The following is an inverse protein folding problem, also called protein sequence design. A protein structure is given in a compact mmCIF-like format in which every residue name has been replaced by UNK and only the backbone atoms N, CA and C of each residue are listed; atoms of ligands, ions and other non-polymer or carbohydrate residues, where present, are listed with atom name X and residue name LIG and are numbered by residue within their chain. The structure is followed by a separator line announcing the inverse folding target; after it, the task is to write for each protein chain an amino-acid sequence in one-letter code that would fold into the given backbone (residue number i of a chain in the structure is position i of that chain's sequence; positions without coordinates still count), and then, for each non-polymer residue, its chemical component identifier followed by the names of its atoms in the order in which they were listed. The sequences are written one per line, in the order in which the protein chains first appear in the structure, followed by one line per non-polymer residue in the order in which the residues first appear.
data_IF_050615485557
#
_entry.id   IF_050615485557
#
_cell.length_a   1.000
_cell.length_b   1.000
_cell.length_c   1.000
_cell.angle_alpha   90.00
_cell.angle_beta   90.00
_cell.angle_gamma   90.00
#
_symmetry.space_group_name_H-M   'P 1'
#
loop_
_entity.id
_entity.type
_entity.pdbx_description
1 polymer ?
#
# COMPACT_ATOMS: atom_id res chain seq x y z
N UNK A 1 27.67 -46.83 -61.37
CA UNK A 1 26.41 -46.47 -61.32
C UNK A 1 25.44 -47.20 -60.77
N UNK A 2 24.86 -46.45 -59.39
CA UNK A 2 24.41 -47.18 -58.68
C UNK A 2 22.37 -47.70 -59.58
N UNK A 3 22.10 -48.46 -59.15
CA UNK A 3 20.73 -49.37 -59.61
C UNK A 3 19.59 -48.18 -59.42
N UNK A 4 18.59 -47.70 -59.59
CA UNK A 4 17.58 -46.90 -59.24
C UNK A 4 16.74 -47.17 -58.00
N UNK A 5 16.85 -48.71 -57.62
CA UNK A 5 16.77 -48.98 -56.56
C UNK A 5 17.66 -48.76 -54.89
N UNK A 6 18.84 -48.68 -55.23
CA UNK A 6 20.24 -48.16 -55.00
C UNK A 6 19.44 -46.47 -54.10
N UNK A 7 19.98 -46.05 -55.24
CA UNK A 7 19.54 -44.38 -55.25
C UNK A 7 18.30 -43.93 -53.94
N UNK A 8 17.00 -44.98 -54.18
CA UNK A 8 16.00 -44.94 -53.76
C UNK A 8 16.22 -45.12 -51.98
N UNK A 9 16.67 -46.06 -51.82
CA UNK A 9 17.26 -46.40 -50.44
C UNK A 9 17.69 -45.60 -49.98
N UNK A 10 18.75 -44.57 -50.30
CA UNK A 10 19.80 -44.08 -49.90
C UNK A 10 18.95 -42.44 -49.53
N UNK A 11 17.82 -41.84 -50.28
CA UNK A 11 16.95 -41.05 -50.25
C UNK A 11 16.10 -41.18 -49.12
N UNK A 12 15.24 -42.74 -49.05
CA UNK A 12 14.70 -42.72 -47.61
C UNK A 12 15.55 -43.03 -46.41
N UNK A 13 16.57 -43.27 -46.40
CA UNK A 13 17.68 -42.81 -45.20
C UNK A 13 17.58 -41.74 -44.72
N UNK A 14 17.95 -40.63 -45.86
CA UNK A 14 18.58 -39.51 -45.76
C UNK A 14 17.27 -38.85 -44.53
N UNK A 15 16.49 -38.97 -45.46
CA UNK A 15 14.63 -38.19 -44.98
C UNK A 15 14.22 -38.56 -43.36
N UNK A 16 14.86 -39.58 -43.71
CA UNK A 16 14.13 -40.43 -42.00
C UNK A 16 15.25 -39.90 -40.99
N UNK A 17 16.27 -40.21 -41.55
CA UNK A 17 18.38 -39.78 -40.16
C UNK A 17 17.63 -37.91 -40.38
N UNK A 18 17.07 -37.12 -41.13
CA UNK A 18 17.27 -35.42 -40.75
C UNK A 18 15.31 -35.81 -40.20
N UNK A 19 14.62 -36.29 -40.28
CA UNK A 19 13.62 -36.54 -39.29
C UNK A 19 13.80 -36.27 -37.86
N UNK A 20 14.86 -37.45 -37.56
CA UNK A 20 15.22 -37.68 -36.66
C UNK A 20 16.04 -36.77 -35.94
N UNK A 21 16.86 -36.07 -36.82
CA UNK A 21 17.78 -34.92 -35.95
C UNK A 21 17.08 -33.22 -35.83
N UNK A 22 15.74 -33.17 -36.65
CA UNK A 22 15.12 -32.21 -36.67
C UNK A 22 13.71 -31.99 -35.73
N UNK A 23 13.23 -33.66 -35.26
CA UNK A 23 12.28 -33.55 -34.30
C UNK A 23 12.56 -32.86 -33.08
N UNK A 24 13.34 -33.60 -32.57
CA UNK A 24 13.98 -32.87 -31.28
C UNK A 24 13.94 -30.97 -31.07
N UNK A 25 14.44 -30.69 -32.25
CA UNK A 25 14.57 -29.03 -32.56
C UNK A 25 12.80 -28.45 -32.15
N UNK A 26 12.24 -29.28 -32.81
CA UNK A 26 10.98 -28.84 -32.67
C UNK A 26 9.74 -29.38 -31.43
N UNK A 27 10.36 -30.11 -31.16
CA UNK A 27 9.61 -31.12 -30.30
C UNK A 27 9.60 -30.15 -28.73
N UNK A 28 11.22 -29.91 -28.74
CA UNK A 28 11.12 -29.26 -26.84
C UNK A 28 10.70 -28.11 -26.96
N UNK A 29 10.90 -26.57 -27.72
CA UNK A 29 10.21 -25.85 -27.25
C UNK A 29 8.64 -26.23 -26.93
N UNK A 30 8.23 -26.56 -27.67
CA UNK A 30 6.79 -27.06 -27.39
C UNK A 30 5.97 -27.90 -26.26
N UNK A 31 7.11 -28.95 -25.81
CA UNK A 31 7.24 -29.33 -24.43
C UNK A 31 7.72 -28.56 -23.41
N UNK A 32 8.50 -27.64 -23.62
CA UNK A 32 8.84 -26.49 -22.89
C UNK A 32 7.39 -25.23 -22.55
N UNK A 33 7.32 -25.42 -23.82
CA UNK A 33 6.08 -24.32 -23.28
C UNK A 33 4.93 -24.55 -22.33
N UNK A 34 4.09 -26.03 -22.72
CA UNK A 34 3.42 -26.59 -22.30
C UNK A 34 3.54 -26.94 -20.53
N UNK A 35 5.21 -27.00 -20.07
CA UNK A 35 5.18 -27.38 -18.77
C UNK A 35 5.74 -26.00 -18.31
N UNK A 36 5.56 -24.90 -19.23
CA UNK A 36 5.49 -23.87 -18.00
C UNK A 36 3.74 -22.99 -18.19
N UNK A 37 3.39 -23.46 -18.96
CA UNK A 37 2.01 -23.38 -18.73
C UNK A 37 1.32 -24.14 -17.41
N UNK A 38 1.67 -25.58 -17.47
CA UNK A 38 1.48 -25.81 -16.29
C UNK A 38 1.79 -25.63 -15.28
N UNK A 39 3.07 -25.18 -14.65
CA UNK A 39 3.67 -24.63 -13.46
C UNK A 39 2.66 -23.50 -12.95
N UNK A 40 2.70 -22.30 -14.03
CA UNK A 40 1.85 -21.15 -13.89
C UNK A 40 0.55 -21.47 -13.08
N UNK A 41 -0.11 -22.48 -14.42
CA UNK A 41 -1.88 -22.81 -13.88
C UNK A 41 -1.70 -23.18 -12.19
N UNK A 42 -0.19 -24.51 -11.47
CA UNK A 42 -0.13 -24.72 -10.34
C UNK A 42 -0.27 -23.56 -9.54
N UNK A 43 0.70 -22.40 -9.72
CA UNK A 43 1.19 -21.07 -8.83
C UNK A 43 -0.17 -20.76 -8.71
N UNK A 44 -0.90 -20.46 -9.62
CA UNK A 44 -2.12 -20.01 -9.91
C UNK A 44 -3.52 -20.32 -8.44
N UNK A 45 -3.01 -21.32 -8.77
CA UNK A 45 -4.43 -22.23 -7.55
C UNK A 45 -3.55 -22.73 -6.42
N UNK A 46 -2.51 -22.00 -6.11
CA UNK A 46 -2.04 -21.93 -4.74
C UNK A 46 -2.63 -20.60 -4.01
N UNK A 47 -2.09 -19.86 -5.29
CA UNK A 47 -2.28 -18.20 -4.75
C UNK A 47 -3.69 -18.28 -4.31
N UNK A 48 -4.48 -19.00 -5.39
CA UNK A 48 -6.31 -18.93 -4.64
C UNK A 48 -6.67 -20.35 -3.95
N UNK A 49 -5.98 -21.01 -3.23
CA UNK A 49 -5.54 -21.21 -1.72
C UNK A 49 -5.44 -20.22 -0.44
N UNK A 50 -4.83 -19.81 -0.75
CA UNK A 50 -4.27 -18.75 -0.06
C UNK A 50 -5.08 -16.98 -0.11
N UNK A 51 -5.71 -17.07 -0.32
CA UNK A 51 -6.89 -16.44 -0.90
C UNK A 51 -6.00 -15.06 -1.64
N UNK A 52 -4.68 -15.05 -2.20
CA UNK A 52 -3.86 -14.31 -3.05
C UNK A 52 -4.52 -13.56 -4.64
N UNK A 53 -5.66 -12.89 -4.01
CA UNK A 53 -6.36 -12.67 -5.57
C UNK A 53 -5.34 -12.23 -6.68
N UNK A 54 -4.64 -11.22 -5.88
CA UNK A 54 -3.97 -10.53 -7.20
C UNK A 54 -2.73 -11.40 -7.55
N UNK A 55 -1.94 -12.22 -7.29
CA UNK A 55 -1.14 -13.13 -7.51
C UNK A 55 -1.57 -14.59 -8.57
N UNK A 56 -3.02 -15.01 -7.84
CA UNK A 56 -3.74 -16.04 -8.81
C UNK A 56 -4.40 -15.10 -9.95
N UNK A 57 -4.88 -14.09 -10.10
CA UNK A 57 -5.54 -13.02 -11.67
C UNK A 57 -4.14 -12.91 -12.52
N UNK A 58 -2.99 -12.58 -11.87
CA UNK A 58 -1.73 -12.10 -12.81
C UNK A 58 -1.31 -13.46 -13.29
N UNK A 59 -1.04 -14.56 -12.49
CA UNK A 59 -0.80 -15.74 -13.42
C UNK A 59 -2.00 -16.41 -14.39
N UNK A 60 -3.18 -16.31 -13.89
CA UNK A 60 -4.14 -16.91 -14.93
C UNK A 60 -4.53 -16.23 -16.00
N UNK A 61 -4.00 -14.69 -16.26
CA UNK A 61 -3.73 -13.91 -17.48
C UNK A 61 -2.82 -14.24 -17.95
N UNK A 62 -1.76 -14.55 -18.07
CA UNK A 62 -0.59 -15.13 -18.54
C UNK A 62 -0.54 -16.33 -19.40
N UNK A 63 -1.85 -16.97 -19.35
CA UNK A 63 -2.58 -18.26 -19.20
C UNK A 63 -3.74 -18.92 -19.63
N UNK A 64 -4.48 -17.73 -20.04
CA UNK A 64 -5.94 -17.22 -20.02
C UNK A 64 -6.53 -18.53 -21.01
N UNK A 65 -5.92 -18.70 -22.46
CA UNK A 65 -6.34 -19.93 -22.87
C UNK A 65 -6.12 -21.36 -22.06
N UNK A 66 -5.17 -21.59 -21.35
CA UNK A 66 -5.13 -23.24 -20.92
C UNK A 66 -6.23 -23.50 -19.64
N UNK A 67 -6.88 -24.53 -19.93
CA UNK A 67 -7.46 -25.12 -19.43
C UNK A 67 -9.19 -24.24 -18.96
N UNK A 68 -9.08 -24.20 -17.36
CA UNK A 68 -10.57 -23.15 -17.49
C UNK A 68 -10.04 -21.87 -16.33
N UNK A 69 -8.58 -21.37 -17.00
CA UNK A 69 -8.17 -20.06 -16.32
C UNK A 69 -8.90 -18.79 -16.68
N UNK A 70 -9.91 -18.94 -17.67
CA UNK A 70 -10.66 -17.49 -17.81
C UNK A 70 -12.08 -17.89 -16.74
N UNK A 71 -12.41 -18.82 -17.02
CA UNK A 71 -13.59 -19.34 -15.50
C UNK A 71 -13.10 -18.83 -14.05
N UNK A 72 -11.72 -19.30 -13.71
CA UNK A 72 -10.94 -18.89 -12.66
C UNK A 72 -10.85 -17.75 -12.14
N UNK A 73 -10.27 -16.87 -13.53
CA UNK A 73 -10.42 -15.50 -13.16
C UNK A 73 -12.17 -14.89 -13.42
N UNK A 74 -12.73 -15.46 -13.81
CA UNK A 74 -14.36 -14.74 -13.35
C UNK A 74 -14.83 -15.16 -12.08
N UNK A 75 -14.40 -15.94 -11.68
CA UNK A 75 -14.67 -16.97 -10.21
C UNK A 75 -14.27 -15.90 -9.17
N UNK A 76 -12.29 -15.04 -9.38
CA UNK A 76 -11.54 -13.99 -8.73
C UNK A 76 -12.62 -12.94 -8.48
N UNK A 77 -13.03 -12.06 -10.15
CA UNK A 77 -13.43 -10.93 -9.85
C UNK A 77 -14.54 -11.12 -8.86
N UNK A 78 -15.59 -11.97 -9.21
CA UNK A 78 -17.37 -11.89 -8.06
C UNK A 78 -16.31 -12.31 -6.82
N UNK A 79 -15.48 -13.37 -6.50
CA UNK A 79 -14.94 -12.84 -4.83
C UNK A 79 -14.40 -11.48 -4.70
N UNK A 80 -13.63 -10.53 -5.59
CA UNK A 80 -13.26 -9.62 -5.56
C UNK A 80 -14.36 -8.38 -5.02
N UNK A 81 -15.48 -8.75 -6.09
CA UNK A 81 -16.92 -7.94 -5.91
C UNK A 81 -17.28 -7.85 -4.59
N UNK A 82 -17.18 -9.08 -3.73
CA UNK A 82 -17.90 -9.32 -2.58
C UNK A 82 -17.10 -8.75 -1.72
N UNK A 83 -15.72 -8.81 -1.82
CA UNK A 83 -14.77 -8.74 -0.89
C UNK A 83 -14.58 -7.17 -0.29
N UNK A 84 -14.52 -5.94 -1.80
CA UNK A 84 -14.31 -4.70 -1.33
C UNK A 84 -15.19 -4.39 -1.01
N UNK A 85 -17.08 -4.33 -0.91
CA UNK A 85 -17.70 -3.53 0.29
C UNK A 85 -17.52 -4.10 2.24
N UNK A 86 -16.78 -5.13 2.23
CA UNK A 86 -16.78 -5.87 3.30
C UNK A 86 -15.51 -4.88 3.86
N UNK A 87 -14.31 -4.56 2.67
CA UNK A 87 -13.27 -3.93 3.28
C UNK A 87 -13.30 -2.73 3.47
N UNK A 88 -14.38 -2.20 3.43
CA UNK A 88 -15.24 -0.73 3.20
C UNK A 88 -15.50 -0.72 4.66
N UNK A 89 -16.85 -1.26 4.53
CA UNK A 89 -17.36 -1.25 6.09
C UNK A 89 -16.34 -1.42 7.23
N UNK A 90 -15.15 -2.61 7.19
CA UNK A 90 -14.37 -2.38 8.22
C UNK A 90 -13.82 -1.47 8.21
N UNK A 91 -13.47 -0.67 7.70
CA UNK A 91 -12.46 0.74 7.80
C UNK A 91 -11.38 0.03 7.19
N UNK A 92 -11.43 -1.00 6.56
CA UNK A 92 -9.61 -1.08 5.90
C UNK A 92 -9.02 -0.74 4.26
N UNK A 93 -8.63 0.65 4.88
CA UNK A 93 -8.07 1.36 3.90
C UNK A 93 -6.65 1.57 3.99
N UNK A 94 -6.16 1.10 4.85
CA UNK A 94 -4.32 1.53 5.10
C UNK A 94 -3.60 0.47 5.44
N UNK A 95 -2.83 0.22 5.06
CA UNK A 95 -1.56 -0.59 5.05
C UNK A 95 -1.86 -2.11 5.08
N UNK A 96 -1.55 -2.98 4.14
CA UNK A 96 -1.78 -4.36 4.29
C UNK A 96 -2.91 -4.43 3.20
N UNK A 97 -4.34 -3.59 3.08
CA UNK A 97 -5.20 -4.55 2.37
C UNK A 97 -5.12 -3.33 0.81
N UNK A 98 -5.25 -4.73 -0.28
CA UNK A 98 -5.21 -4.08 -1.24
C UNK A 98 -6.66 -4.05 -1.75
N UNK A 99 -6.98 -2.66 -0.98
CA UNK A 99 -9.02 -2.26 -1.37
C UNK A 99 -8.31 -1.44 -2.72
N UNK A 100 -7.80 -0.46 -3.05
CA UNK A 100 -7.24 0.47 -3.81
C UNK A 100 -7.00 -0.95 -5.24
N UNK A 101 -6.29 -1.69 -4.92
CA UNK A 101 -5.89 -2.08 -5.94
C UNK A 101 -7.06 -3.13 -6.67
N UNK A 102 -7.57 -3.65 -5.88
CA UNK A 102 -9.24 -4.62 -5.83
C UNK A 102 -9.94 -3.97 -6.86
N UNK A 103 -10.46 -2.68 -6.40
CA UNK A 103 -10.99 -1.77 -7.08
C UNK A 103 -10.63 -1.60 -8.80
N UNK A 104 -9.27 -1.43 -8.51
CA UNK A 104 -8.90 -1.49 -9.96
C UNK A 104 -8.56 -2.29 -10.92
N UNK A 105 -8.91 -3.37 -10.60
CA UNK A 105 -8.70 -4.95 -10.92
C UNK A 105 -10.62 -4.60 -11.27
N UNK A 106 -11.41 -4.74 -10.43
CA UNK A 106 -12.65 -4.91 -10.95
C UNK A 106 -13.22 -3.61 -12.15
N UNK A 107 -12.93 -2.43 -11.97
CA UNK A 107 -12.44 -1.85 -13.07
C UNK A 107 -12.08 -2.15 -14.70
N UNK A 108 -11.04 -2.24 -14.70
CA UNK A 108 -10.95 -2.96 -15.70
C UNK A 108 -11.32 -4.22 -16.76
N UNK A 109 -12.63 -4.46 -15.78
CA UNK A 109 -13.61 -5.50 -16.20
C UNK A 109 -14.71 -5.21 -16.42
N UNK A 110 -15.24 -4.92 -18.11
CA UNK A 110 -16.00 -4.15 -18.18
C UNK A 110 -17.74 -4.80 -17.77
N UNK A 111 -17.99 -5.79 -16.89
CA UNK A 111 -19.01 -6.48 -16.51
C UNK A 111 -19.06 -5.68 -15.14
N UNK A 112 -18.11 -4.97 -14.32
CA UNK A 112 -17.82 -4.86 -13.29
C UNK A 112 -17.70 -3.47 -13.30
N UNK A 113 -17.32 -3.01 -13.97
CA UNK A 113 -16.88 -1.64 -14.19
C UNK A 113 -17.64 -0.20 -13.55
N UNK A 114 -18.92 -0.14 -13.83
CA UNK A 114 -20.12 0.56 -13.34
C UNK A 114 -20.08 0.33 -11.90
N UNK A 115 -20.06 -1.08 -11.06
CA UNK A 115 -20.51 -1.63 -9.62
C UNK A 115 -19.06 -1.18 -9.22
N UNK A 116 -17.69 -0.79 -9.76
CA UNK A 116 -16.64 -0.70 -9.12
C UNK A 116 -16.08 0.81 -8.97
N UNK A 117 -17.23 1.51 -10.28
CA UNK A 117 -17.08 3.45 -9.64
C UNK A 117 -17.66 3.25 -8.78
N UNK A 118 -18.79 2.63 -8.62
CA UNK A 118 -19.81 2.67 -6.97
C UNK A 118 -18.87 2.57 -5.95
N UNK A 119 -18.03 1.63 -5.72
CA UNK A 119 -17.56 0.93 -4.77
C UNK A 119 -16.53 1.94 -4.23
N UNK A 120 -15.28 2.72 -5.29
CA UNK A 120 -14.76 3.62 -5.54
C UNK A 120 -15.31 4.91 -4.54
N UNK A 121 -16.13 5.50 -5.15
CA UNK A 121 -17.16 6.51 -4.35
C UNK A 121 -17.29 6.37 -3.33
N UNK A 122 -17.68 5.17 -2.72
CA UNK A 122 -17.87 4.70 -0.94
C UNK A 122 -16.97 4.76 -0.73
N UNK A 123 -15.85 4.36 -0.80
CA UNK A 123 -14.12 4.02 -0.38
C UNK A 123 -13.85 5.23 -0.11
N UNK A 124 -13.90 6.59 -1.11
CA UNK A 124 -13.44 7.66 -0.77
C UNK A 124 -14.45 8.01 0.62
N UNK A 125 -15.39 7.89 0.21
CA UNK A 125 -16.48 8.39 1.53
C UNK A 125 -15.79 8.01 2.88
N UNK A 126 -16.11 6.94 2.84
CA UNK A 126 -16.12 6.09 3.84
C UNK A 126 -14.17 6.19 4.32
N UNK A 127 -13.62 6.56 3.44
CA UNK A 127 -11.87 6.59 4.04
C UNK A 127 -12.43 8.52 4.71
N UNK A 128 -12.92 9.28 4.12
CA UNK A 128 -13.43 10.55 4.46
C UNK A 128 -13.55 10.81 5.23
N UNK A 129 -14.67 9.83 6.07
CA UNK A 129 -15.48 9.87 7.59
C UNK A 129 -14.69 9.38 8.79
N UNK A 130 -13.59 8.42 8.07
CA UNK A 130 -12.63 7.53 9.43
C UNK A 130 -11.69 8.90 9.90
N UNK A 131 -10.95 9.40 8.59
CA UNK A 131 -10.41 10.73 8.67
C UNK A 131 -11.21 11.55 9.52
N UNK A 132 -12.01 11.94 9.44
CA UNK A 132 -12.85 12.84 10.28
C UNK A 132 -12.72 12.80 11.57
N UNK A 133 -13.23 11.20 12.24
CA UNK A 133 -13.48 10.72 13.63
C UNK A 133 -12.15 10.80 13.45
N UNK A 134 -11.40 10.25 13.17
CA UNK A 134 -9.76 10.20 13.77
C UNK A 134 -8.86 11.75 13.84
N UNK A 135 -9.42 12.54 13.33
CA UNK A 135 -9.21 13.63 13.88
C UNK A 135 -9.81 14.20 14.56
N UNK A 136 -11.16 13.83 14.76
CA UNK A 136 -11.91 14.50 15.97
C UNK A 136 -11.95 14.01 17.28
N UNK A 137 -11.23 12.33 17.54
CA UNK A 137 -10.42 11.83 18.19
C UNK A 137 -9.33 12.77 18.74
N UNK A 138 -8.48 13.04 17.90
CA UNK A 138 -6.82 13.77 18.07
C UNK A 138 -7.37 15.10 18.54
N UNK A 139 -8.20 16.03 18.33
CA UNK A 139 -8.86 17.45 18.71
C UNK A 139 -8.94 17.20 20.22
N UNK A 140 -9.72 16.51 20.88
CA UNK A 140 -9.30 16.40 21.98
C UNK A 140 -7.92 16.07 23.04
N UNK A 141 -7.11 14.85 22.00
CA UNK A 141 -6.06 14.58 23.07
C UNK A 141 -4.75 15.31 22.85
N UNK A 142 -3.88 15.47 24.32
CA UNK A 142 -2.93 15.88 23.93
C UNK A 142 -1.82 15.17 23.60
N UNK A 143 -0.59 15.54 22.81
CA UNK A 143 0.35 14.93 22.24
C UNK A 143 0.92 14.08 23.29
N UNK A 144 1.48 12.92 22.93
CA UNK A 144 2.14 11.93 23.72
C UNK A 144 3.14 11.34 23.21
N UNK A 145 3.73 10.22 23.64
CA UNK A 145 5.39 10.03 23.21
C UNK A 145 4.81 9.09 22.18
N UNK A 146 5.40 9.19 21.57
CA UNK A 146 5.46 7.70 20.17
C UNK A 146 4.18 8.14 19.15
N UNK A 147 3.33 9.54 19.68
CA UNK A 147 2.51 10.24 18.41
C UNK A 147 3.22 10.45 17.18
N UNK A 148 2.94 10.19 15.99
CA UNK A 148 3.34 10.59 14.77
C UNK A 148 3.27 12.23 14.69
N UNK A 149 4.25 12.54 13.49
CA UNK A 149 4.30 14.07 13.94
C UNK A 149 3.53 14.52 12.57
N UNK A 150 2.51 13.80 11.71
CA UNK A 150 1.41 14.28 11.36
C UNK A 150 0.38 14.45 12.02
N UNK A 151 -0.13 13.85 13.18
CA UNK A 151 -0.79 13.88 13.75
C UNK A 151 -0.78 15.32 14.72
N UNK A 152 0.16 15.56 14.64
CA UNK A 152 0.29 16.60 16.01
C UNK A 152 -0.37 17.66 16.10
N UNK A 153 -0.88 18.24 14.89
CA UNK A 153 -1.50 19.73 14.16
C UNK A 153 -2.95 19.07 14.41
N UNK A 154 -3.25 17.96 14.03
CA UNK A 154 -4.87 17.54 14.75
C UNK A 154 -5.22 17.56 16.50
N UNK A 155 -3.89 17.36 17.04
CA UNK A 155 -4.32 17.27 18.67
C UNK A 155 -5.16 18.69 19.12
N UNK A 156 -5.56 18.51 20.57
CA UNK A 156 -5.79 19.23 21.10
C UNK A 156 -4.98 20.56 21.37
N UNK A 157 -3.50 20.29 21.00
CA UNK A 157 -2.75 21.66 20.88
C UNK A 157 -2.66 22.57 19.70
N UNK A 158 -3.21 21.57 18.40
CA UNK A 158 -3.51 22.53 17.42
C UNK A 158 -1.97 22.96 16.46
N UNK A 159 -1.76 23.43 15.73
CA UNK A 159 -0.75 23.99 15.09
C UNK A 159 0.36 24.55 15.86
N UNK A 160 1.60 24.24 15.85
CA UNK A 160 2.52 24.77 16.29
C UNK A 160 2.58 26.82 15.94
N UNK A 161 2.77 27.34 16.99
CA UNK A 161 3.49 28.53 16.83
C UNK A 161 5.17 28.91 16.49
N UNK A 162 6.05 27.81 16.76
CA UNK A 162 6.98 27.70 16.25
C UNK A 162 7.47 25.93 15.87
N UNK A 163 8.40 25.91 15.10
CA UNK A 163 8.98 24.83 14.76
C UNK A 163 10.64 25.30 14.53
N UNK A 164 11.65 24.42 15.58
CA UNK A 164 12.53 24.87 15.53
C UNK A 164 13.51 23.46 15.18
N UNK A 165 14.39 23.41 14.30
CA UNK A 165 15.72 22.24 14.02
C UNK A 165 16.38 22.29 14.89
N UNK A 166 17.24 21.31 15.41
CA UNK A 166 18.45 21.21 15.90
C UNK A 166 19.72 21.26 15.12
N UNK A 167 20.66 21.88 15.21
CA UNK A 167 22.22 22.37 14.51
C UNK A 167 22.51 21.12 13.85
N UNK A 168 21.93 20.02 13.82
CA UNK A 168 22.55 18.39 13.35
C UNK A 168 21.24 17.80 12.28
N UNK A 169 20.21 18.55 12.55
CA UNK A 169 19.21 18.23 11.74
C UNK A 169 19.45 17.73 10.37
N UNK A 170 20.15 18.08 9.40
CA UNK A 170 20.85 17.78 8.15
C UNK A 170 21.95 16.61 8.18
N UNK A 171 21.90 16.04 9.01
CA UNK A 171 22.81 15.08 9.26
C UNK A 171 22.74 13.85 8.47
N UNK A 172 23.34 12.77 7.79
CA UNK A 172 22.99 11.86 7.29
C UNK A 172 22.25 10.86 8.05
N UNK A 173 22.81 11.00 9.85
CA UNK A 173 22.36 10.00 11.04
C UNK A 173 20.59 10.51 11.00
N UNK A 174 19.64 9.31 10.53
CA UNK A 174 18.37 9.66 11.12
C UNK A 174 17.84 9.80 12.86
N UNK A 175 19.22 9.17 13.57
CA UNK A 175 18.85 9.19 15.16
C UNK A 175 19.61 10.51 15.55
N UNK A 176 19.99 11.75 14.87
CA UNK A 176 20.25 12.92 15.35
C UNK A 176 19.44 14.05 14.48
N UNK A 177 18.15 13.76 13.69
CA UNK A 177 17.14 14.95 13.32
C UNK A 177 16.22 14.54 14.60
N UNK A 178 16.49 15.95 15.43
CA UNK A 178 15.11 16.57 16.07
C UNK A 178 14.96 17.86 15.63
N UNK A 179 13.66 17.84 15.81
CA UNK A 179 12.64 18.71 15.71
C UNK A 179 12.17 19.30 17.00
N UNK A 180 12.38 20.84 17.78
CA UNK A 180 11.46 21.27 18.54
C UNK A 180 10.44 21.91 18.09
N UNK A 181 8.90 21.65 18.78
CA UNK A 181 7.59 22.16 18.71
C UNK A 181 6.96 23.52 19.68
N UNK A 182 6.83 23.72 19.34
CA UNK A 182 6.28 25.31 20.40
C UNK A 182 5.09 26.39 20.30
N UNK A 183 4.41 26.21 21.06
CA UNK A 183 2.60 26.96 20.99
C UNK A 183 2.93 27.65 22.29
N UNK A 184 3.23 29.24 21.67
CA UNK A 184 3.21 30.62 22.76
C UNK A 184 1.77 30.70 22.56
N UNK A 185 1.20 30.50 24.04
CA UNK A 185 0.29 31.27 24.26
C UNK A 185 0.69 32.71 24.81
N UNK A 186 0.00 34.28 24.00
CA UNK A 186 0.10 35.66 25.03
C UNK A 186 -1.31 35.92 25.46
N UNK A 187 -1.40 36.92 26.46
CA UNK A 187 -2.16 37.61 26.78
C UNK A 187 -2.62 38.62 26.42
N UNK A 188 -3.86 39.58 26.38
CA UNK A 188 -4.15 40.81 25.85
C UNK A 188 -2.99 41.67 25.76
N UNK A 189 -2.38 41.94 26.55
CA UNK A 189 -1.14 42.71 26.61
C UNK A 189 0.22 42.68 25.72
N UNK A 190 0.33 41.29 25.31
CA UNK A 190 1.37 40.39 24.67
C UNK A 190 2.28 39.73 25.15
N UNK A 191 2.24 39.44 26.65
CA UNK A 191 2.92 38.90 27.54
C UNK A 191 2.55 37.27 27.57
N UNK A 192 3.59 36.71 27.66
CA UNK A 192 3.49 35.17 27.73
C UNK A 192 3.23 34.76 28.98
N UNK A 193 1.38 34.11 28.50
CA UNK A 193 1.01 33.44 29.35
C UNK A 193 1.25 31.99 29.71
N UNK A 194 1.74 30.70 28.45
CA UNK A 194 2.07 30.00 28.41
C UNK A 194 2.76 29.55 27.27
N UNK A 195 3.82 28.38 27.17
CA UNK A 195 4.67 27.65 26.08
C UNK A 195 4.25 26.40 26.58
N UNK A 196 3.81 25.42 25.83
CA UNK A 196 4.03 23.79 25.41
C UNK A 196 4.80 23.83 24.19
N UNK A 197 5.68 22.78 24.87
CA UNK A 197 6.90 22.47 23.86
C UNK A 197 6.70 20.68 24.12
N UNK A 198 7.42 20.38 22.71
CA UNK A 198 6.94 18.95 22.43
C UNK A 198 8.93 18.69 21.48
N UNK A 199 9.57 17.51 21.67
CA UNK A 199 10.02 17.15 20.42
C UNK A 199 9.78 16.32 19.70
N UNK A 200 10.42 16.24 18.54
CA UNK A 200 10.02 14.85 17.35
C UNK A 200 11.51 14.77 16.88
N UNK A 201 11.43 13.24 17.07
CA UNK A 201 12.41 12.42 16.45
C UNK A 201 11.89 11.19 15.38
N UNK A 202 12.44 11.34 14.33
CA UNK A 202 12.53 10.15 13.40
C UNK A 202 10.49 9.65 13.14
N UNK A 203 10.00 10.86 13.37
CA UNK A 203 9.05 11.18 12.65
C UNK A 203 7.89 11.16 13.42
N UNK A 204 8.35 10.74 15.07
CA UNK A 204 7.16 10.31 16.08
C UNK A 204 7.75 11.85 17.40
N UNK A 205 6.51 11.75 18.15
CA UNK A 205 6.62 12.59 19.71
C UNK A 205 7.63 11.85 20.55
N UNK A 206 8.96 12.25 20.82
CA UNK A 206 10.24 11.84 21.30
C UNK A 206 10.30 12.69 23.00
N UNK A 207 10.01 11.64 23.80
CA UNK A 207 9.83 12.74 25.68
C UNK A 207 8.56 13.16 25.48
N UNK A 208 8.14 13.21 27.01
CA UNK A 208 6.70 13.95 27.67
C UNK A 208 6.68 15.25 26.75
N UNK A 209 5.63 15.42 26.23
CA UNK A 209 5.09 17.17 26.13
C UNK A 209 4.90 17.71 27.41
N UNK A 210 5.44 19.06 27.64
CA UNK A 210 5.63 19.97 28.71
C UNK A 210 5.15 21.15 28.25
N UNK A 211 4.07 21.28 29.37
CA UNK A 211 3.13 22.63 29.35
C UNK A 211 3.97 23.59 30.69
N UNK A 212 4.84 24.66 29.86
CA UNK A 212 4.44 26.07 31.28
C UNK A 212 3.94 27.29 31.15
N UNK A 213 3.30 26.95 32.32
CA UNK A 213 2.69 28.33 32.87
C UNK A 213 3.28 29.59 33.23
N UNK A 214 3.12 30.53 32.57
CA UNK A 214 3.47 32.22 33.02
C UNK A 214 2.47 32.60 33.82
N UNK A 215 2.16 32.72 35.14
CA UNK A 215 1.75 33.36 35.51
C UNK A 215 2.12 35.19 35.81
N UNK A 216 1.51 36.36 35.46
CA UNK A 216 2.31 37.67 35.96
C UNK A 216 1.95 37.86 37.31
N UNK A 217 3.14 38.00 37.62
CA UNK A 217 2.68 39.04 38.92
C UNK A 217 1.56 39.51 39.66
N UNK A 218 0.63 39.17 40.05
CA UNK A 218 -0.47 40.39 40.26
C UNK A 218 0.27 40.99 41.32
N UNK A 219 0.22 42.74 40.92
CA UNK A 219 0.65 43.86 42.17
C UNK A 219 0.13 43.10 43.24
N UNK A 220 1.11 42.57 44.29
CA UNK A 220 0.65 42.63 45.58
C UNK A 220 0.32 44.25 45.84
N UNK A 221 -0.84 44.50 46.14
CA UNK A 221 -1.34 45.60 46.43
C UNK A 221 -0.52 45.78 48.07
N UNK A 222 0.71 47.00 47.71
CA UNK A 222 1.29 47.34 48.76
C UNK A 222 0.70 48.43 50.02
N UNK A 223 -0.48 48.69 49.36
CA UNK A 223 -1.45 49.62 50.01
C UNK A 223 -2.32 49.39 51.14
N UNK A 224 -1.90 48.36 52.19
CA UNK A 224 -2.35 48.08 53.66
C UNK A 224 -1.44 47.93 54.46
N UNK A 225 -0.69 48.73 54.41
CA UNK A 225 0.39 48.74 55.95
C UNK A 225 0.14 50.45 56.20
#
# INVERSE_FOLDING_TARGET
MGTKSEKFKQIVMIVSLSLLIFSPLIIHPIITAKLEERNVYQEALLALEKPDYMVALRSFEKIADYKDSRKKMDEIYVKIGKLVPEMIEKEMFYEGYYLDEYIEILLKVPKYEKQAEEMKEAAALAEAKHLNKVRGKLSVTVPYEGMSENDIRFSSWGEPTEINKEANYDSLRDDRRVKHYKWVEKDELGRTRSIKTLMVKQGAVWGEPVVSRYYPLSILDWRSL
#
